data_IF_760048249421
#
_entry.id   IF_760048249421
#
_cell.length_a   1.000
_cell.length_b   1.000
_cell.length_c   1.000
_cell.angle_alpha   90.00
_cell.angle_beta   90.00
_cell.angle_gamma   90.00
#
_symmetry.space_group_name_H-M   'P 1'
#
loop_
_entity.id
_entity.type
_entity.pdbx_description
1 polymer ?
#
# COMPACT_ATOMS: atom_id res chain seq x y z
N UNK A 1 -22.01 3.89 -16.12
CA UNK A 1 -22.91 3.95 -15.28
C UNK A 1 -22.70 4.32 -13.99
N UNK A 2 -21.34 4.19 -13.59
CA UNK A 2 -20.48 3.76 -11.93
C UNK A 2 -19.63 4.84 -11.64
N UNK A 3 -19.28 5.81 -12.73
CA UNK A 3 -18.00 6.60 -12.32
C UNK A 3 -18.41 7.71 -11.34
N UNK A 4 -19.20 8.10 -10.57
CA UNK A 4 -19.52 8.53 -9.58
C UNK A 4 -19.18 8.07 -7.95
N UNK A 5 -19.55 7.24 -8.23
CA UNK A 5 -19.81 5.91 -6.88
C UNK A 5 -18.07 6.15 -7.17
N UNK A 6 -17.71 5.59 -8.34
CA UNK A 6 -16.06 5.01 -8.09
C UNK A 6 -15.22 5.89 -7.81
N UNK A 7 -15.72 7.42 -8.25
CA UNK A 7 -14.87 8.62 -7.71
C UNK A 7 -15.07 8.78 -6.33
N UNK A 8 -15.95 8.89 -5.92
CA UNK A 8 -16.49 8.93 -4.54
C UNK A 8 -15.19 8.15 -3.71
N UNK A 9 -15.53 6.83 -4.11
CA UNK A 9 -14.35 5.55 -3.51
C UNK A 9 -13.33 5.62 -3.30
N UNK A 10 -12.83 6.30 -4.50
CA UNK A 10 -10.99 6.54 -4.98
C UNK A 10 -10.50 7.92 -3.95
N UNK A 11 -10.58 8.89 -4.24
CA UNK A 11 -10.97 10.09 -3.62
C UNK A 11 -11.17 9.76 -1.76
N UNK A 12 -12.01 8.59 -1.30
CA UNK A 12 -11.47 8.38 0.34
C UNK A 12 -11.10 7.32 0.21
N UNK A 13 -10.49 6.64 -0.76
CA UNK A 13 -9.16 5.76 -0.45
C UNK A 13 -7.80 6.36 -0.41
N UNK A 14 -7.67 7.58 -1.32
CA UNK A 14 -6.63 8.69 -1.28
C UNK A 14 -6.63 8.95 0.28
N UNK A 15 -7.72 9.71 0.73
CA UNK A 15 -7.82 10.40 1.86
C UNK A 15 -7.47 9.71 2.93
N UNK A 16 -7.94 8.31 3.00
CA UNK A 16 -7.40 7.45 4.61
C UNK A 16 -5.88 7.04 4.36
N UNK A 17 -5.65 6.36 2.94
CA UNK A 17 -4.10 5.97 3.00
C UNK A 17 -3.46 7.65 3.85
N UNK A 18 -3.43 8.93 3.07
CA UNK A 18 -2.54 10.19 3.65
C UNK A 18 -2.92 9.53 5.21
N UNK A 19 -3.77 9.60 5.54
CA UNK A 19 -3.95 10.03 7.16
C UNK A 19 -3.39 8.47 7.72
N UNK A 20 -3.28 7.61 7.06
CA UNK A 20 -2.16 6.43 7.57
C UNK A 20 -0.84 6.75 7.59
N UNK A 21 -0.58 7.39 6.50
CA UNK A 21 0.94 8.41 6.26
C UNK A 21 1.25 8.89 7.12
N UNK A 22 0.22 9.67 7.83
CA UNK A 22 0.66 10.92 8.90
C UNK A 22 0.29 10.03 10.17
N UNK A 23 0.26 9.07 10.45
CA UNK A 23 -0.22 7.79 11.34
C UNK A 23 1.53 7.32 11.55
N UNK A 24 1.95 6.77 10.15
CA UNK A 24 3.37 6.23 9.93
C UNK A 24 4.57 7.10 9.81
N UNK A 25 4.35 8.16 9.75
CA UNK A 25 5.60 9.55 9.75
C UNK A 25 5.73 9.68 11.16
N UNK A 26 4.62 9.71 12.16
CA UNK A 26 5.23 10.39 13.48
C UNK A 26 5.68 9.15 13.94
N UNK A 27 6.19 8.08 14.02
CA UNK A 27 6.95 7.07 15.28
C UNK A 27 8.12 7.16 14.17
N UNK A 28 8.29 7.06 13.20
CA UNK A 28 9.52 6.91 12.55
C UNK A 28 10.32 8.26 12.08
N UNK A 29 10.02 9.43 12.64
CA UNK A 29 10.60 10.65 13.20
C UNK A 29 10.98 10.14 14.68
N UNK A 30 10.31 9.90 15.28
CA UNK A 30 10.88 9.50 16.72
C UNK A 30 11.60 8.35 17.05
N UNK A 31 11.76 7.21 16.32
CA UNK A 31 12.69 6.32 16.10
C UNK A 31 13.83 6.27 15.06
N UNK A 32 13.89 6.84 14.53
CA UNK A 32 14.94 7.53 13.26
C UNK A 32 15.37 5.84 13.00
N UNK A 33 14.81 4.90 12.80
CA UNK A 33 15.03 3.57 12.49
C UNK A 33 14.70 3.82 10.67
N UNK A 34 15.34 3.43 10.11
CA UNK A 34 15.35 3.20 8.56
C UNK A 34 14.36 2.06 8.02
N UNK A 35 14.62 1.06 8.96
CA UNK A 35 13.85 0.02 8.90
C UNK A 35 12.18 0.16 8.50
N UNK A 36 12.20 1.12 8.97
CA UNK A 36 10.68 1.79 9.31
C UNK A 36 10.02 2.42 7.90
N UNK A 37 10.37 2.96 6.98
CA UNK A 37 10.78 3.71 6.07
C UNK A 37 9.30 3.39 4.85
N UNK A 38 9.78 1.59 4.50
CA UNK A 38 9.02 1.48 3.59
C UNK A 38 7.60 1.62 4.39
N UNK A 39 6.85 1.56 5.07
CA UNK A 39 5.68 1.93 5.57
C UNK A 39 4.96 3.78 5.26
N UNK A 40 5.61 4.52 5.62
CA UNK A 40 4.72 5.83 4.92
C UNK A 40 5.34 5.71 3.42
N UNK A 41 6.48 5.05 3.00
CA UNK A 41 6.22 5.37 1.45
C UNK A 41 5.28 4.27 1.09
N UNK A 42 5.06 2.95 1.43
CA UNK A 42 3.87 2.16 0.43
C UNK A 42 2.39 3.34 1.00
N UNK A 43 1.92 3.54 2.09
CA UNK A 43 1.02 4.04 2.27
C UNK A 43 0.83 5.27 1.14
N UNK A 44 2.15 6.53 1.30
CA UNK A 44 2.04 7.84 0.42
C UNK A 44 1.63 7.48 -0.57
N UNK A 45 2.61 6.07 -2.10
CA UNK A 45 2.96 5.38 -3.01
C UNK A 45 1.37 5.28 -3.29
N UNK A 46 0.43 4.49 -2.72
CA UNK A 46 -0.96 3.94 -2.27
C UNK A 46 -1.85 5.38 -2.54
N UNK A 47 -1.85 6.50 -1.45
CA UNK A 47 -2.56 7.66 -1.49
C UNK A 47 -2.55 8.22 -3.19
N UNK A 48 -1.21 8.42 -3.20
CA UNK A 48 -0.96 9.06 -5.17
C UNK A 48 -1.85 8.32 -5.99
N UNK A 49 -1.52 7.00 -6.01
CA UNK A 49 -2.05 5.82 -7.16
C UNK A 49 -3.31 6.05 -7.11
N UNK A 50 -4.41 6.38 -5.91
CA UNK A 50 -5.81 6.20 -5.89
C UNK A 50 -6.15 7.58 -6.59
N UNK A 51 -5.14 8.75 -6.15
CA UNK A 51 -5.51 10.80 -6.31
C UNK A 51 -5.19 10.59 -7.69
N UNK A 52 -4.48 9.52 -8.38
CA UNK A 52 -4.20 9.58 -10.21
C UNK A 52 -5.45 8.78 -10.61
N UNK A 53 -6.00 7.89 -10.51
CA UNK A 53 -7.41 7.02 -10.49
C UNK A 53 -8.40 8.05 -10.47
N UNK A 54 -8.16 8.50 -9.50
CA UNK A 54 -9.54 9.54 -9.07
C UNK A 54 -8.98 11.17 -10.63
N UNK A 55 -8.70 11.59 -10.43
CA UNK A 55 -8.24 12.57 -11.89
C UNK A 55 -8.68 12.14 -13.51
N UNK A 56 -8.00 10.41 -13.29
CA UNK A 56 -8.23 9.90 -14.80
C UNK A 56 -9.68 9.61 -15.12
N UNK A 57 -10.33 9.42 -14.01
CA UNK A 57 -11.69 9.24 -14.13
C UNK A 57 -12.44 10.13 -14.72
N UNK A 58 -12.04 11.60 -13.78
CA UNK A 58 -12.64 13.55 -14.54
C UNK A 58 -11.65 13.71 -16.12
N UNK A 59 -10.86 13.11 -16.22
CA UNK A 59 -10.00 14.03 -17.42
C UNK A 59 -9.42 12.18 -18.05
N UNK A 60 -9.78 11.88 -18.66
CA UNK A 60 -9.36 10.76 -19.68
C UNK A 60 -8.02 10.91 -19.93
N UNK A 61 -7.02 10.88 -19.52
CA UNK A 61 -5.86 11.46 -19.80
C UNK A 61 -5.35 9.73 -20.40
N UNK A 62 -4.76 9.17 -21.33
CA UNK A 62 -4.10 8.13 -21.50
C UNK A 62 -2.70 7.79 -20.71
N UNK A 63 -3.01 6.57 -20.21
CA UNK A 63 -1.61 6.14 -19.63
C UNK A 63 -1.62 6.57 -18.06
N UNK A 64 -2.94 7.64 -17.60
CA UNK A 64 -2.77 7.36 -16.25
C UNK A 64 -3.38 6.20 -15.00
N UNK A 65 -4.07 5.46 -16.07
CA UNK A 65 -3.94 4.18 -15.30
C UNK A 65 -3.14 3.58 -14.95
N UNK A 66 -2.30 3.36 -16.15
CA UNK A 66 -0.84 2.54 -15.66
C UNK A 66 -0.34 2.87 -14.83
N UNK A 67 0.40 4.58 -14.62
CA UNK A 67 1.12 5.32 -13.80
C UNK A 67 0.29 4.45 -12.42
N UNK A 68 -0.73 4.73 -12.21
CA UNK A 68 -1.58 4.08 -11.42
C UNK A 68 -0.83 3.00 -10.47
N UNK A 69 -1.35 1.53 -11.74
CA UNK A 69 -0.83 0.47 -11.87
C UNK A 69 0.36 0.02 -11.07
N UNK A 70 1.52 1.55 -11.47
CA UNK A 70 2.87 1.35 -11.42
C UNK A 70 3.12 1.75 -9.81
N UNK A 71 2.67 2.63 -9.88
CA UNK A 71 2.60 3.42 -8.20
C UNK A 71 2.24 2.51 -7.55
N UNK A 72 1.35 1.81 -7.75
CA UNK A 72 0.80 0.78 -6.94
C UNK A 72 1.41 -0.39 -6.49
N UNK A 73 1.96 -0.93 -7.68
CA UNK A 73 3.38 -2.21 -6.90
C UNK A 73 4.24 -1.71 -6.56
N UNK A 74 4.93 -0.28 -6.74
CA UNK A 74 6.32 -0.24 -6.27
C UNK A 74 5.37 0.04 -4.74
N UNK A 75 4.47 0.54 -4.22
CA UNK A 75 4.09 1.06 -3.29
C UNK A 75 3.77 -0.48 -2.07
N UNK A 76 2.86 -1.76 -2.87
CA UNK A 76 3.58 -2.82 -1.97
C UNK A 76 4.86 -4.19 -1.87
N UNK A 77 5.66 -3.65 -3.31
CA UNK A 77 6.95 -4.13 -3.27
C UNK A 77 7.72 -2.58 -1.64
N UNK A 78 7.49 -1.56 -1.52
CA UNK A 78 8.47 -0.94 -0.04
C UNK A 78 7.53 -1.67 1.22
N UNK A 79 6.07 -1.77 0.94
CA UNK A 79 5.62 -2.80 2.17
C UNK A 79 6.30 -4.07 2.26
N UNK A 80 6.39 -4.55 1.62
CA UNK A 80 6.65 -6.08 1.70
C UNK A 80 8.08 -5.91 2.00
N UNK A 81 9.05 -4.87 1.39
CA UNK A 81 10.35 -4.58 1.95
C UNK A 81 10.68 -4.25 3.37
N UNK A 82 9.47 -3.61 3.96
CA UNK A 82 9.19 -3.12 5.10
C UNK A 82 8.98 -4.43 6.05
N UNK A 83 8.71 -5.52 5.74
CA UNK A 83 8.23 -6.72 7.25
C UNK A 83 9.45 -7.59 6.12
N UNK A 84 9.87 -7.38 5.33
CA UNK A 84 11.04 -8.40 5.22
C UNK A 84 12.39 -8.12 6.38
N UNK A 85 12.51 -7.22 6.48
CA UNK A 85 13.73 -6.75 7.52
C UNK A 85 13.05 -6.13 8.54
N UNK A 86 11.91 -6.59 8.75
CA UNK A 86 11.52 -6.29 10.45
C UNK A 86 11.99 -6.44 11.57
N UNK A 87 13.11 -7.96 11.05
CA UNK A 87 13.37 -8.30 12.40
C UNK A 87 15.03 -7.45 12.66
N UNK A 88 15.90 -8.04 13.88
CA UNK A 88 16.85 -7.25 13.88
C UNK A 88 17.71 -7.20 13.13
N UNK A 89 18.25 -6.35 12.54
CA UNK A 89 19.49 -6.38 11.98
C UNK A 89 20.97 -6.57 12.31
N UNK A 90 21.46 -7.92 11.88
CA UNK A 90 22.94 -8.18 11.94
C UNK A 90 23.40 -7.09 10.91
N UNK A 91 24.89 -7.08 11.10
CA UNK A 91 25.50 -6.57 10.49
C UNK A 91 25.27 -6.32 8.85
N UNK A 92 25.71 -7.47 8.52
CA UNK A 92 25.20 -7.70 7.10
C UNK A 92 23.84 -7.82 6.80
N UNK A 93 22.98 -7.53 7.24
CA UNK A 93 21.72 -7.51 6.96
C UNK A 93 21.61 -5.96 6.75
N UNK A 94 22.27 -5.47 7.23
CA UNK A 94 22.07 -3.78 6.65
C UNK A 94 22.65 -3.36 5.22
N UNK A 95 23.66 -4.08 4.86
CA UNK A 95 24.35 -4.05 3.61
C UNK A 95 22.86 -4.01 2.02
N UNK A 96 22.34 -5.52 2.66
CA UNK A 96 21.78 -6.11 1.94
C UNK A 96 20.48 -5.20 1.74
N UNK A 97 19.98 -4.39 3.11
CA UNK A 97 18.76 -3.78 2.92
C UNK A 97 19.29 -2.26 2.36
N UNK A 98 20.25 -2.00 2.15
CA UNK A 98 20.34 -0.32 1.73
C UNK A 98 20.36 -0.74 -0.11
N UNK A 99 20.83 -2.33 -0.39
CA UNK A 99 21.36 -2.29 -1.63
C UNK A 99 20.12 -2.78 -1.97
N UNK A 100 18.75 -3.00 -1.59
CA UNK A 100 17.71 -3.42 -1.93
C UNK A 100 16.82 -2.21 -1.95
N UNK A 101 17.02 -1.46 -1.10
CA UNK A 101 16.44 -0.12 -0.86
C UNK A 101 16.70 0.80 -2.19
N UNK A 102 18.12 0.97 -2.52
CA UNK A 102 18.76 1.50 -3.42
C UNK A 102 18.57 1.12 -5.32
N UNK A 103 18.17 -0.51 -4.99
CA UNK A 103 17.51 -1.00 -6.49
C UNK A 103 16.06 -0.79 -6.62
N UNK A 104 15.31 -0.28 -5.62
CA UNK A 104 13.51 -0.35 -5.66
C UNK A 104 13.50 0.77 -6.42
N UNK A 105 14.58 2.14 -5.46
CA UNK A 105 14.36 3.84 -6.08
C UNK A 105 14.97 3.90 -7.20
N UNK A 106 16.37 3.69 -7.38
CA UNK A 106 16.39 3.12 -9.05
C UNK A 106 15.49 3.02 -10.28
N UNK A 107 14.81 1.61 -9.84
CA UNK A 107 14.11 0.98 -10.68
C UNK A 107 12.81 2.03 -10.71
N UNK A 108 12.36 2.74 -9.66
CA UNK A 108 10.91 3.44 -9.61
C UNK A 108 11.87 4.67 -10.58
N UNK A 109 12.72 5.49 -10.06
CA UNK A 109 13.32 6.60 -11.06
C UNK A 109 13.59 6.26 -12.20
N UNK A 110 14.23 5.38 -12.72
CA UNK A 110 13.96 4.89 -13.88
C UNK A 110 12.98 4.98 -15.02
N UNK A 111 12.31 3.38 -14.19
CA UNK A 111 10.87 3.67 -14.69
C UNK A 111 10.23 5.20 -15.17
N UNK A 112 10.06 6.05 -14.31
CA UNK A 112 9.73 7.44 -14.31
C UNK A 112 10.49 8.41 -15.41
N UNK A 113 11.56 8.18 -15.20
CA UNK A 113 12.10 8.81 -16.38
C UNK A 113 11.88 8.26 -17.88
N UNK A 114 11.72 7.04 -18.47
CA UNK A 114 11.34 5.98 -19.56
C UNK A 114 10.16 7.02 -20.05
N UNK A 115 9.03 6.79 -18.97
CA UNK A 115 7.52 7.45 -18.79
C UNK A 115 7.32 8.59 -19.49
N UNK A 116 8.41 9.93 -19.60
CA UNK A 116 8.58 11.20 -19.96
C UNK A 116 9.03 11.38 -21.14
N UNK A 117 9.83 10.49 -21.24
CA UNK A 117 11.19 10.23 -22.47
C UNK A 117 10.74 9.62 -23.62
N UNK A 118 9.69 8.66 -23.95
CA UNK A 118 8.64 8.21 -24.59
C UNK A 118 7.10 8.24 -24.40
N UNK A 119 6.05 9.23 -23.94
CA UNK A 119 4.92 8.95 -23.78
C UNK A 119 4.38 8.46 -24.85
N UNK A 120 4.58 8.56 -26.24
CA UNK A 120 4.35 7.29 -27.03
C UNK A 120 4.01 5.76 -26.74
N UNK A 121 5.71 5.63 -26.20
CA UNK A 121 5.83 3.64 -26.20
C UNK A 121 5.32 3.25 -24.48
N UNK A 122 5.46 4.14 -23.80
CA UNK A 122 4.52 4.07 -22.48
C UNK A 122 3.39 3.65 -22.47
N UNK A 123 2.66 4.44 -23.68
CA UNK A 123 1.49 4.22 -24.00
C UNK A 123 1.13 2.89 -24.38
N UNK A 124 1.87 2.05 -25.11
CA UNK A 124 2.07 0.69 -25.71
C UNK A 124 2.52 -0.64 -24.35
N UNK A 125 1.82 -0.05 -22.80
CA UNK A 125 2.06 -1.03 -22.12
C UNK A 125 1.26 -2.13 -22.42
N UNK A 126 1.72 -3.35 -22.88
CA UNK A 126 1.03 -4.37 -23.32
C UNK A 126 -0.01 -5.34 -22.30
N UNK A 127 -1.44 -4.85 -22.78
CA UNK A 127 -2.19 -5.83 -21.20
C UNK A 127 -1.34 -6.72 -20.05
N UNK A 128 -0.61 -7.04 -21.15
CA UNK A 128 0.17 -8.31 -20.49
C UNK A 128 1.29 -7.84 -19.22
N UNK A 129 1.82 -6.42 -19.57
CA UNK A 129 2.92 -5.81 -18.59
C UNK A 129 1.69 -5.77 -17.56
N UNK A 130 0.67 -4.95 -17.89
CA UNK A 130 -0.34 -4.52 -16.48
C UNK A 130 -0.90 -5.76 -15.53
N UNK A 131 -1.07 -6.86 -16.13
CA UNK A 131 -1.00 -8.27 -15.55
C UNK A 131 -0.16 -8.61 -14.87
N UNK A 132 1.04 -8.55 -15.18
CA UNK A 132 2.42 -8.74 -14.21
C UNK A 132 2.58 -8.45 -13.10
N UNK A 133 2.75 -7.21 -13.52
CA UNK A 133 2.12 -6.02 -12.29
C UNK A 133 1.23 -6.32 -11.11
N UNK A 134 0.25 -6.42 -11.83
CA UNK A 134 -0.77 -6.60 -10.97
C UNK A 134 -0.39 -8.32 -10.03
N UNK A 135 0.00 -9.29 -10.58
CA UNK A 135 0.77 -10.56 -10.27
C UNK A 135 1.66 -10.55 -9.51
N UNK A 136 2.51 -9.59 -8.81
CA UNK A 136 3.79 -9.29 -8.25
C UNK A 136 3.26 -8.33 -7.29
N UNK A 137 2.10 -7.58 -7.26
CA UNK A 137 1.39 -7.39 -5.85
C UNK A 137 0.96 -7.88 -5.46
N UNK A 138 0.14 -9.27 -6.15
CA UNK A 138 -0.26 -10.23 -4.64
C UNK A 138 0.69 -10.94 -4.62
N UNK A 139 1.61 -11.32 -4.78
CA UNK A 139 2.65 -11.63 -4.57
C UNK A 139 3.16 -11.31 -2.88
N UNK A 140 3.61 -9.93 -3.78
CA UNK A 140 3.82 -8.68 -2.27
C UNK A 140 2.72 -9.00 -1.04
N UNK A 141 1.28 -8.51 -1.35
CA UNK A 141 0.35 -8.83 -0.34
C UNK A 141 0.59 -10.16 0.07
N UNK A 142 0.65 -11.22 -0.49
CA UNK A 142 0.66 -12.69 0.31
C UNK A 142 1.78 -12.74 1.08
N UNK A 143 2.81 -12.46 0.27
CA UNK A 143 4.41 -12.48 1.85
C UNK A 143 4.04 -11.40 3.16
N UNK A 144 3.29 -10.51 2.86
CA UNK A 144 2.71 -9.79 3.83
C UNK A 144 2.04 -10.35 5.02
N UNK A 145 1.24 -11.25 4.03
CA UNK A 145 -0.08 -11.60 5.17
C UNK A 145 0.83 -12.96 5.92
N UNK A 146 1.50 -13.63 5.43
CA UNK A 146 2.14 -14.58 5.66
C UNK A 146 3.21 -14.25 6.93
N UNK A 147 3.72 -13.01 6.72
CA UNK A 147 4.72 -12.61 7.62
C UNK A 147 3.81 -12.08 9.22
N UNK A 148 3.13 -11.35 8.75
CA UNK A 148 2.05 -10.62 9.62
C UNK A 148 1.42 -11.83 10.29
N UNK A 149 1.02 -13.06 10.31
CA UNK A 149 -0.14 -14.09 10.59
C UNK A 149 1.16 -14.73 11.35
N UNK A 150 2.43 -15.04 10.88
CA UNK A 150 3.28 -15.88 11.75
C UNK A 150 3.76 -14.98 12.70
N UNK A 151 4.30 -13.79 12.45
CA UNK A 151 4.24 -12.90 13.75
C UNK A 151 3.25 -12.85 14.96
N UNK A 152 1.79 -12.62 14.58
CA UNK A 152 0.66 -12.68 15.38
C UNK A 152 0.85 -14.02 16.26
N UNK A 153 0.88 -15.19 15.70
CA UNK A 153 1.03 -17.10 16.08
C UNK A 153 1.86 -16.70 17.20
N UNK A 154 2.92 -16.27 16.97
CA UNK A 154 4.01 -15.75 18.13
C UNK A 154 3.88 -14.55 19.58
N UNK A 155 3.34 -13.88 19.01
CA UNK A 155 2.95 -12.56 20.07
C UNK A 155 1.23 -13.17 21.06
N UNK A 156 0.73 -13.67 20.20
CA UNK A 156 -0.60 -13.96 20.49
C UNK A 156 -1.73 -12.85 20.99
N UNK A 157 -0.94 -11.19 20.68
CA UNK A 157 -1.80 -10.66 21.39
C UNK A 157 -3.47 -10.35 20.70
N UNK A 158 -4.51 -10.46 20.98
CA UNK A 158 -5.65 -10.09 19.85
C UNK A 158 -5.59 -8.89 19.23
N UNK A 159 -4.92 -7.72 19.55
CA UNK A 159 -5.08 -6.82 18.21
C UNK A 159 -4.57 -6.76 17.20
N UNK A 160 -3.34 -7.94 17.05
CA UNK A 160 -2.39 -8.18 16.32
C UNK A 160 -2.88 -9.10 15.04
N UNK A 161 -4.38 -9.27 15.10
CA UNK A 161 -4.75 -10.23 14.15
C UNK A 161 -5.42 -9.28 13.14
N UNK A 162 -5.83 -8.10 13.38
CA UNK A 162 -6.87 -7.29 12.50
C UNK A 162 -5.81 -6.47 11.29
N UNK A 163 -4.19 -6.49 11.70
CA UNK A 163 -3.13 -6.08 10.85
C UNK A 163 -3.63 -7.43 9.33
N UNK A 164 -3.16 -8.63 9.60
CA UNK A 164 -3.31 -9.32 8.39
C UNK A 164 -4.40 -9.76 7.91
N UNK A 165 -5.95 -9.30 8.61
CA UNK A 165 -7.17 -9.46 7.91
C UNK A 165 -6.86 -7.91 6.90
N UNK A 166 -6.50 -6.62 7.57
CA UNK A 166 -6.41 -5.53 6.63
C UNK A 166 -5.84 -5.99 5.08
N UNK A 167 -4.62 -6.55 5.27
CA UNK A 167 -3.68 -6.78 4.14
C UNK A 167 -4.20 -8.38 2.92
N UNK A 168 -5.30 -8.79 4.17
CA UNK A 168 -5.96 -9.97 2.76
C UNK A 168 -7.37 -9.15 2.49
N UNK A 169 -7.70 -8.25 2.71
CA UNK A 169 -8.63 -7.08 2.09
C UNK A 169 -8.15 -6.54 1.01
N UNK A 170 -6.88 -5.84 1.21
CA UNK A 170 -6.41 -5.33 0.42
C UNK A 170 -6.05 -6.63 -1.05
N UNK A 171 -5.33 -7.67 -0.22
CA UNK A 171 -5.41 -8.85 -1.58
C UNK A 171 -6.34 -9.02 -2.30
N UNK A 172 -7.45 -9.40 -1.54
CA UNK A 172 -8.97 -9.63 -2.10
C UNK A 172 -9.33 -8.38 -3.45
N UNK A 173 -8.60 -7.10 -3.36
CA UNK A 173 -9.21 -5.52 -3.84
C UNK A 173 -8.25 -5.88 -5.15
N UNK A 174 -6.78 -6.17 -4.75
CA UNK A 174 -5.77 -6.66 -6.28
C UNK A 174 -6.47 -7.19 -6.94
N UNK A 175 -6.71 -8.28 -6.21
CA UNK A 175 -7.47 -9.86 -7.22
C UNK A 175 -8.79 -9.25 -7.90
N UNK A 176 -9.61 -8.57 -7.14
CA UNK A 176 -10.95 -8.55 -8.32
C UNK A 176 -10.15 -7.38 -9.04
N UNK A 177 -8.95 -6.58 -9.30
CA UNK A 177 -8.79 -5.72 -10.30
C UNK A 177 -8.02 -6.17 -11.80
N UNK A 178 -7.53 -7.64 -10.69
CA UNK A 178 -6.67 -8.70 -11.87
C UNK A 178 -7.62 -8.94 -12.69
N UNK A 179 -8.74 -9.59 -12.33
CA UNK A 179 -9.76 -10.12 -12.67
C UNK A 179 -10.05 -9.21 -13.95
N UNK A 180 -10.56 -8.03 -13.08
CA UNK A 180 -11.19 -6.87 -13.60
C UNK A 180 -9.81 -6.89 -15.23
N UNK A 181 -8.67 -7.20 -15.10
CA UNK A 181 -8.10 -6.71 -16.45
C UNK A 181 -7.65 -8.07 -17.18
N UNK A 182 -9.04 -8.82 -16.77
CA UNK A 182 -8.15 -10.23 -17.45
C UNK A 182 -9.61 -10.33 -18.44
N UNK A 183 -10.62 -10.10 -17.90
CA UNK A 183 -12.48 -10.40 -18.41
C UNK A 183 -12.56 -9.38 -18.72
N UNK A 184 -13.97 -9.25 -19.61
CA UNK A 184 -14.35 -8.06 -19.78
C UNK A 184 -16.08 -8.09 -19.77
N UNK A 185 -16.27 -9.77 -19.15
CA UNK A 185 -17.78 -9.95 -19.31
C UNK A 185 -18.51 -9.41 -17.93
N UNK A 186 -20.01 -9.61 -18.14
CA UNK A 186 -21.07 -9.18 -17.19
C UNK A 186 -20.53 -9.70 -15.35
N UNK A 187 -19.84 -10.74 -15.06
CA UNK A 187 -19.19 -11.18 -13.76
C UNK A 187 -18.22 -9.37 -13.12
N UNK A 188 -17.91 -9.13 -13.81
CA UNK A 188 -17.09 -7.67 -13.63
C UNK A 188 -17.33 -6.92 -13.10
N UNK A 189 -19.02 -6.35 -12.85
CA UNK A 189 -19.61 -5.43 -12.42
C UNK A 189 -19.37 -5.85 -10.15
N UNK A 190 -19.34 -7.07 -9.91
CA UNK A 190 -20.03 -7.69 -8.70
C UNK A 190 -18.09 -7.98 -8.69
N UNK A 191 -17.23 -8.60 -9.21
CA UNK A 191 -15.87 -8.65 -8.81
C UNK A 191 -15.90 -6.69 -8.39
N UNK A 192 -15.73 -6.21 -9.59
CA UNK A 192 -15.11 -4.67 -9.23
C UNK A 192 -15.39 -3.77 -8.01
N UNK A 193 -16.80 -3.83 -7.70
CA UNK A 193 -17.06 -3.32 -6.55
C UNK A 193 -16.94 -4.30 -4.88
N UNK A 194 -16.62 -5.63 -5.30
CA UNK A 194 -16.33 -6.27 -4.20
C UNK A 194 -15.07 -5.77 -3.90
N UNK A 195 -14.21 -5.67 -4.95
CA UNK A 195 -12.82 -5.02 -4.61
C UNK A 195 -12.71 -3.51 -4.41
N UNK A 196 -13.18 -2.70 -4.94
CA UNK A 196 -13.93 -1.64 -4.03
C UNK A 196 -14.04 -1.48 -2.57
N UNK A 197 -15.21 -2.20 -1.84
CA UNK A 197 -15.63 -2.59 -0.93
C UNK A 197 -14.61 -3.18 0.19
N UNK A 198 -13.47 -4.53 -0.57
CA UNK A 198 -12.73 -4.73 0.12
C UNK A 198 -11.92 -3.78 0.88
N UNK A 199 -11.42 -2.95 -0.20
CA UNK A 199 -10.40 -2.09 -0.17
C UNK A 199 -10.49 -0.80 1.00
N UNK A 200 -11.75 -0.81 0.94
CA UNK A 200 -12.57 0.42 2.07
C UNK A 200 -12.37 0.20 3.23
N UNK A 201 -12.86 -1.03 3.79
CA UNK A 201 -12.89 -2.46 4.82
C UNK A 201 -11.55 -2.49 5.28
N UNK A 202 -10.38 -2.94 4.50
CA UNK A 202 -9.00 -2.92 4.58
C UNK A 202 -8.55 -1.41 5.53
N UNK A 203 -8.93 -0.30 4.73
CA UNK A 203 -8.43 1.05 5.12
C UNK A 203 -8.83 1.25 6.43
N UNK A 204 -10.45 1.22 7.01
CA UNK A 204 -10.63 1.15 7.56
C UNK A 204 -9.94 0.46 8.89
N UNK A 205 -9.97 -0.55 8.80
CA UNK A 205 -9.16 -1.41 9.50
C UNK A 205 -7.83 -0.92 9.95
N UNK A 206 -7.13 -0.30 8.93
CA UNK A 206 -5.67 -0.32 9.10
C UNK A 206 -5.57 0.88 10.09
N UNK A 207 -6.84 1.94 9.75
CA UNK A 207 -7.15 3.14 10.68
C UNK A 207 -7.14 3.16 11.65
N UNK A 208 -8.04 2.01 12.16
CA UNK A 208 -8.50 1.32 13.59
C UNK A 208 -7.45 0.93 13.98
N UNK A 209 -6.20 -0.14 13.66
CA UNK A 209 -5.30 -0.19 14.17
C UNK A 209 -4.34 1.10 14.35
N UNK A 210 -4.16 1.65 13.98
CA UNK A 210 -3.11 2.93 13.49
C UNK A 210 -3.68 3.78 14.77
N UNK A 211 -4.65 4.13 15.31
CA UNK A 211 -5.64 5.31 15.87
C UNK A 211 -5.22 4.49 17.41
N UNK A 212 -5.81 3.12 17.40
CA UNK A 212 -5.98 2.09 18.65
C UNK A 212 -4.21 2.28 19.41
N UNK A 213 -2.86 1.98 18.40
CA UNK A 213 -1.50 1.90 18.69
C UNK A 213 -1.01 3.10 18.94
N UNK A 214 -1.36 4.37 18.45
CA UNK A 214 -1.07 5.48 18.33
C UNK A 214 -1.57 6.79 19.35
N UNK A 215 -2.72 6.67 19.71
CA UNK A 215 -3.58 7.35 20.66
C UNK A 215 -3.49 6.88 22.08
N UNK A 216 -3.26 5.82 22.03
CA UNK A 216 -3.55 4.94 23.87
C UNK A 216 -1.88 4.98 24.34
N UNK A 217 -0.87 5.23 23.15
CA UNK A 217 0.37 5.01 23.27
C UNK A 217 0.43 6.65 24.46
N UNK A 218 -0.19 7.76 23.71
CA UNK A 218 -0.02 9.30 24.23
C UNK A 218 -0.87 9.38 25.16
N UNK A 219 -1.76 8.76 25.63
CA UNK A 219 -2.42 8.99 26.75
C UNK A 219 -1.69 8.10 27.82
N UNK A 220 -1.46 7.15 27.46
CA UNK A 220 -0.11 6.50 28.57
C UNK A 220 0.64 7.34 29.37
N UNK A 221 1.62 7.83 28.28
CA UNK A 221 2.42 8.65 28.91
C UNK A 221 2.55 10.04 29.42
N UNK A 222 1.24 10.20 29.11
CA UNK A 222 0.73 11.62 29.71
C UNK A 222 0.27 11.49 31.44
N UNK A 223 -0.21 10.65 31.71
CA UNK A 223 -0.32 10.06 32.97
C UNK A 223 0.58 9.75 33.88
N UNK A 224 1.91 9.43 33.30
CA UNK A 224 3.06 8.61 33.93
C UNK A 224 3.90 9.92 34.12
N UNK A 225 3.85 11.07 33.30
CA UNK A 225 4.43 12.07 33.76
C UNK A 225 3.43 13.36 34.87
N UNK A 226 2.11 13.49 34.73
CA UNK A 226 1.22 13.97 35.40
C UNK A 226 1.86 13.59 36.95
N UNK A 227 2.10 12.05 37.09
CA UNK A 227 2.41 11.00 38.18
C UNK A 227 4.06 11.72 38.80
N UNK A 228 4.40 11.88 38.40
CA UNK A 228 5.68 12.67 38.54
C UNK A 228 6.32 14.32 38.94
N UNK A 229 5.11 15.14 38.64
CA UNK A 229 5.48 16.42 38.88
C UNK A 229 4.01 16.52 40.16
#
# INVERSE_FOLDING_TARGET
MYEAPRFAIEIASAVMYFILLRYMIKPYGLTREERYLGLPLGFGFLGVAETILAIGIIYPINGLGTVSVVMRTFAFVFLAFTYYFSKKPSKNSRFIWVIILSAIIVGLTTWFLWLFSAPLLALGITAGFGIFLRILALVCLAYICVHTLRSHLKSLDPTTIWIPLGFIMLSVSQYSQLIRAADENYLYGVAFVGGLTARLIALAVFLYVAYRTFYRATKRGGIDEADRS
#
